data_IF_807346432427
#
_entry.id   IF_807346432427
#
_cell.length_a   1.000
_cell.length_b   1.000
_cell.length_c   1.000
_cell.angle_alpha   90.00
_cell.angle_beta   90.00
_cell.angle_gamma   90.00
#
_symmetry.space_group_name_H-M   'P 1'
#
loop_
_entity.id
_entity.type
_entity.pdbx_description
1 polymer ?
#
# COMPACT_ATOMS: atom_id res chain seq x y z
N UNK A 1 11.62 -20.55 13.10
CA UNK A 1 10.22 -20.09 12.18
C UNK A 1 10.67 -20.11 10.96
N UNK A 2 10.80 -21.17 10.04
CA UNK A 2 11.47 -20.95 8.72
C UNK A 2 10.16 -20.89 7.50
N UNK A 3 10.79 -19.72 6.49
CA UNK A 3 9.72 -19.15 5.56
C UNK A 3 9.40 -20.24 4.79
N UNK A 4 8.51 -21.45 4.41
CA UNK A 4 8.01 -22.35 3.71
C UNK A 4 7.74 -21.55 2.25
N UNK A 5 6.91 -20.58 2.25
CA UNK A 5 6.53 -20.41 1.07
C UNK A 5 6.05 -18.99 0.99
N UNK A 6 6.52 -18.57 0.13
CA UNK A 6 6.21 -17.02 -0.16
C UNK A 6 5.76 -16.98 -1.79
N UNK A 7 4.17 -16.39 -1.48
CA UNK A 7 2.82 -16.28 -2.68
C UNK A 7 2.99 -14.69 -2.88
N UNK A 8 1.89 -14.63 -4.17
CA UNK A 8 1.14 -13.45 -4.86
C UNK A 8 0.19 -13.42 -5.19
N UNK A 9 -0.86 -13.15 -4.96
CA UNK A 9 -1.82 -13.12 -5.99
C UNK A 9 -2.40 -11.31 -6.35
N UNK A 10 -2.75 -11.20 -7.93
CA UNK A 10 -3.31 -9.93 -7.86
C UNK A 10 -4.86 -9.84 -8.05
N UNK A 11 -5.09 -9.44 -7.21
CA UNK A 11 -6.73 -9.21 -6.56
C UNK A 11 -7.16 -7.54 -8.00
N UNK A 12 -8.20 -7.62 -8.38
CA UNK A 12 -8.92 -6.97 -9.14
C UNK A 12 -10.33 -6.21 -8.51
N UNK A 13 -11.08 -5.46 -8.52
CA UNK A 13 -12.32 -5.35 -8.05
C UNK A 13 -12.92 -4.62 -9.29
N UNK A 14 -13.56 -4.56 -10.02
CA UNK A 14 -14.05 -3.76 -10.84
C UNK A 14 -15.22 -2.48 -10.05
N UNK A 15 -15.38 -1.49 -10.59
CA UNK A 15 -16.16 -0.29 -9.77
C UNK A 15 -17.19 -0.21 -10.66
N UNK A 16 -18.39 -0.63 -10.16
CA UNK A 16 -19.74 -0.49 -10.54
C UNK A 16 -19.79 0.89 -11.92
N UNK A 17 -19.97 1.00 -12.56
CA UNK A 17 -20.28 2.14 -13.75
C UNK A 17 -20.79 3.22 -12.54
N UNK A 18 -21.79 3.65 -12.34
CA UNK A 18 -22.50 4.57 -11.59
C UNK A 18 -21.72 5.12 -10.57
N UNK A 19 -20.60 4.33 -10.01
CA UNK A 19 -19.89 4.67 -9.03
C UNK A 19 -18.41 4.98 -9.46
N UNK A 20 -18.56 4.94 -10.43
CA UNK A 20 -16.87 5.22 -11.25
C UNK A 20 -16.89 6.79 -11.40
N UNK A 21 -15.71 7.41 -10.97
CA UNK A 21 -15.03 8.74 -10.72
C UNK A 21 -13.83 9.52 -11.66
N UNK A 22 -14.06 10.38 -12.24
CA UNK A 22 -12.56 10.62 -12.63
C UNK A 22 -11.81 11.56 -11.93
N UNK A 23 -10.62 11.82 -11.67
CA UNK A 23 -9.44 12.75 -11.45
C UNK A 23 -8.84 13.17 -12.29
N UNK A 24 -7.69 14.01 -12.31
CA UNK A 24 -6.59 14.12 -13.19
C UNK A 24 -5.79 13.07 -13.30
N UNK A 25 -5.48 12.14 -12.73
CA UNK A 25 -5.02 10.63 -13.15
C UNK A 25 -5.79 10.00 -14.34
N UNK A 26 -7.63 10.37 -14.30
CA UNK A 26 -8.60 9.35 -15.69
C UNK A 26 -9.27 8.69 -14.91
N UNK A 27 -10.25 8.24 -15.04
CA UNK A 27 -11.33 7.14 -14.80
C UNK A 27 -11.11 5.70 -14.25
N UNK A 28 -11.30 5.73 -13.20
CA UNK A 28 -11.09 4.78 -12.11
C UNK A 28 -12.33 3.84 -12.34
N UNK A 29 -11.75 2.87 -12.95
CA UNK A 29 -12.69 1.47 -13.37
C UNK A 29 -12.56 0.31 -12.10
N UNK A 30 -11.51 0.22 -11.47
CA UNK A 30 -11.57 -0.93 -10.78
C UNK A 30 -10.64 -0.48 -9.74
N UNK A 31 -10.65 -1.24 -8.16
CA UNK A 31 -9.35 -0.99 -8.04
C UNK A 31 -8.80 -2.40 -7.59
N UNK A 32 -7.19 -2.12 -7.63
CA UNK A 32 -6.16 -3.13 -7.72
C UNK A 32 -5.25 -3.59 -6.47
N UNK A 33 -4.84 -4.02 -6.45
CA UNK A 33 -3.80 -4.72 -4.96
C UNK A 33 -3.22 -6.22 -5.42
N UNK A 34 -1.83 -6.29 -5.30
CA UNK A 34 -1.11 -7.68 -4.76
C UNK A 34 -1.21 -7.95 -3.62
N UNK A 35 -2.19 -9.24 -3.14
CA UNK A 35 -1.93 -9.34 -1.80
C UNK A 35 -0.65 -10.48 -1.99
N UNK A 36 0.24 -10.35 -0.74
CA UNK A 36 1.63 -10.99 -0.29
C UNK A 36 0.69 -12.24 0.57
N UNK A 37 1.14 -13.66 0.36
CA UNK A 37 1.11 -14.42 1.62
C UNK A 37 2.33 -15.12 1.91
N UNK A 38 2.31 -15.00 3.21
CA UNK A 38 3.92 -15.64 3.39
C UNK A 38 3.73 -16.89 4.36
N UNK A 39 4.13 -17.86 4.29
CA UNK A 39 3.98 -19.17 5.02
C UNK A 39 5.39 -19.73 5.42
N UNK A 40 4.86 -20.23 7.04
CA UNK A 40 5.95 -20.69 7.79
C UNK A 40 5.82 -22.26 8.02
N UNK A 41 7.02 -22.93 8.32
CA UNK A 41 6.92 -23.91 8.57
C UNK A 41 6.08 -24.19 10.47
N UNK A 42 6.45 -23.31 10.29
CA UNK A 42 5.10 -23.82 12.12
C UNK A 42 3.40 -23.61 11.78
N UNK A 43 3.40 -23.75 10.46
CA UNK A 43 1.59 -23.39 10.06
C UNK A 43 1.25 -21.70 10.20
N UNK A 44 2.36 -20.70 10.73
CA UNK A 44 1.61 -19.60 10.23
C UNK A 44 1.73 -18.77 9.36
N UNK A 45 0.76 -18.10 9.31
CA UNK A 45 0.74 -17.46 7.67
C UNK A 45 0.34 -15.58 8.03
N UNK A 46 0.97 -15.35 7.29
CA UNK A 46 1.20 -13.52 7.29
C UNK A 46 1.06 -13.31 5.95
N UNK A 47 0.03 -11.98 6.25
CA UNK A 47 -0.25 -11.19 4.70
C UNK A 47 0.19 -9.62 4.84
N UNK A 48 0.53 -9.25 3.28
CA UNK A 48 0.91 -8.41 3.12
C UNK A 48 0.05 -7.44 2.05
N UNK A 49 0.13 -6.49 1.23
CA UNK A 49 -0.19 -5.84 0.16
C UNK A 49 1.06 -5.23 -0.80
N UNK A 50 1.19 -5.61 -1.68
CA UNK A 50 1.87 -4.96 -2.78
C UNK A 50 1.32 -4.02 -4.05
N UNK A 51 1.72 -2.65 -3.91
CA UNK A 51 0.87 -1.60 -5.13
C UNK A 51 1.89 -1.20 -6.00
N UNK A 52 1.61 -1.85 -7.55
CA UNK A 52 2.30 -0.99 -8.39
C UNK A 52 2.08 0.27 -8.82
N UNK A 53 1.46 1.22 -8.33
CA UNK A 53 1.22 2.75 -8.12
C UNK A 53 -0.28 3.21 -7.79
N UNK A 54 -0.08 4.32 -8.01
CA UNK A 54 -1.69 5.27 -7.09
C UNK A 54 -3.05 4.72 -8.53
N UNK A 55 -4.14 4.68 -7.84
CA UNK A 55 -5.07 3.63 -8.66
C UNK A 55 -4.76 2.83 -9.26
N UNK A 56 -5.74 2.93 -11.09
CA UNK A 56 -4.68 1.13 -11.27
C UNK A 56 -4.24 1.48 -12.71
N UNK A 57 -3.10 2.13 -12.21
CA UNK A 57 -1.87 1.82 -13.28
C UNK A 57 -1.04 0.95 -13.27
N UNK A 58 -1.46 0.28 -14.20
CA UNK A 58 -1.21 -1.13 -14.62
C UNK A 58 -1.50 -2.64 -14.20
N UNK A 59 -0.74 -3.61 -15.15
CA UNK A 59 -0.84 -5.07 -14.73
C UNK A 59 -0.42 -5.35 -13.30
N UNK A 60 -1.38 -6.16 -12.56
CA UNK A 60 -0.30 -6.66 -11.30
C UNK A 60 0.57 -7.71 -11.59
N UNK A 61 0.54 -8.68 -12.68
CA UNK A 61 1.29 -10.06 -12.82
C UNK A 61 2.77 -9.68 -12.84
N UNK A 62 3.69 -8.50 -13.21
CA UNK A 62 4.86 -7.71 -13.46
C UNK A 62 5.10 -8.13 -11.43
N UNK A 63 4.32 -7.25 -10.96
CA UNK A 63 4.40 -7.77 -9.60
C UNK A 63 4.26 -8.57 -8.88
N UNK A 64 3.43 -9.65 -9.38
CA UNK A 64 3.26 -11.20 -8.77
C UNK A 64 4.37 -11.63 -9.08
N UNK A 65 4.62 -12.00 -10.53
CA UNK A 65 6.16 -12.64 -10.58
C UNK A 65 7.26 -12.28 -10.18
N UNK A 66 7.52 -10.30 -10.33
CA UNK A 66 8.33 -10.23 -9.31
C UNK A 66 8.56 -11.19 -7.73
N UNK A 67 7.97 -10.97 -7.13
CA UNK A 67 7.30 -11.37 -5.64
C UNK A 67 7.59 -12.82 -5.57
N UNK A 68 6.71 -13.73 -6.25
CA UNK A 68 6.87 -15.34 -6.20
C UNK A 68 8.21 -15.97 -7.14
N UNK A 69 9.03 -15.20 -8.07
CA UNK A 69 10.22 -15.76 -8.96
C UNK A 69 11.25 -15.32 -8.31
N UNK A 70 11.15 -14.20 -7.70
CA UNK A 70 12.65 -13.66 -7.57
C UNK A 70 12.93 -13.27 -6.16
N UNK A 71 12.32 -12.18 -5.48
CA UNK A 71 11.91 -11.84 -4.11
C UNK A 71 12.17 -12.86 -2.97
N UNK A 72 10.66 -14.07 -3.03
CA UNK A 72 10.24 -14.93 -2.41
C UNK A 72 11.34 -16.17 -2.32
N UNK A 73 11.55 -16.38 -3.71
CA UNK A 73 12.50 -18.07 -3.91
C UNK A 73 13.79 -17.41 -2.84
N UNK A 74 14.59 -16.84 -2.47
CA UNK A 74 15.43 -15.72 -1.72
C UNK A 74 15.45 -15.88 -0.30
N UNK A 75 14.47 -16.24 0.08
CA UNK A 75 13.71 -16.32 1.91
C UNK A 75 13.52 -17.92 1.73
N UNK A 76 13.06 -18.45 0.88
CA UNK A 76 12.72 -20.02 1.42
C UNK A 76 13.51 -20.60 2.06
N UNK A 77 13.44 -20.98 3.17
CA UNK A 77 14.37 -22.04 4.17
C UNK A 77 14.86 -21.07 5.58
N UNK A 78 14.96 -19.77 5.66
CA UNK A 78 15.34 -18.72 6.36
C UNK A 78 14.01 -17.87 7.27
N UNK A 79 14.65 -18.10 8.34
CA UNK A 79 14.32 -17.45 9.90
C UNK A 79 13.08 -16.07 9.13
N UNK A 80 11.73 -16.18 9.42
CA UNK A 80 11.06 -15.35 8.96
C UNK A 80 10.94 -14.22 9.77
N UNK A 81 12.00 -14.23 11.46
CA UNK A 81 11.98 -13.01 12.23
C UNK A 81 13.29 -12.65 11.75
N UNK A 82 13.84 -12.69 11.11
CA UNK A 82 14.79 -11.67 10.64
C UNK A 82 14.65 -10.68 9.20
N UNK A 83 13.46 -9.84 9.84
CA UNK A 83 13.02 -9.13 8.91
C UNK A 83 13.78 -7.89 8.08
N UNK A 84 14.45 -7.18 9.13
CA UNK A 84 15.18 -5.73 8.45
C UNK A 84 16.68 -6.94 7.86
N UNK A 85 17.21 -8.00 7.77
CA UNK A 85 17.67 -8.36 6.88
C UNK A 85 17.28 -9.35 6.11
N UNK A 86 16.12 -9.61 5.67
CA UNK A 86 15.55 -10.05 4.68
C UNK A 86 15.61 -8.58 3.62
N UNK A 87 14.97 -7.24 3.99
CA UNK A 87 14.69 -6.07 3.35
C UNK A 87 15.84 -5.47 3.05
N UNK A 88 17.47 -6.01 3.43
CA UNK A 88 18.84 -5.72 2.77
C UNK A 88 19.08 -6.07 2.05
N UNK A 89 18.79 -7.28 2.06
CA UNK A 89 19.13 -8.29 1.24
C UNK A 89 18.27 -8.48 -0.06
N UNK A 90 16.63 -8.36 -0.05
CA UNK A 90 16.05 -7.93 -1.46
C UNK A 90 16.13 -6.53 -1.79
N UNK A 91 16.93 -5.59 -1.23
CA UNK A 91 16.75 -4.18 -1.50
C UNK A 91 18.57 -3.94 -2.50
N UNK A 92 19.51 -4.56 -1.54
CA UNK A 92 20.65 -4.48 -2.18
C UNK A 92 20.81 -5.91 -2.94
N UNK A 93 20.38 -6.76 -3.16
CA UNK A 93 20.58 -7.92 -3.70
C UNK A 93 22.07 -8.68 -3.43
N UNK A 94 22.25 -9.95 -4.11
CA UNK A 94 23.08 -10.75 -3.79
C UNK A 94 24.44 -10.23 -3.96
N UNK A 95 24.54 -9.37 -4.72
CA UNK A 95 26.16 -8.90 -4.90
C UNK A 95 26.45 -7.61 -3.56
N UNK A 96 25.55 -7.04 -2.78
CA UNK A 96 25.77 -5.98 -2.49
C UNK A 96 27.28 -6.48 -0.83
N UNK A 97 27.26 -7.81 -0.47
CA UNK A 97 28.25 -7.70 0.62
C UNK A 97 29.50 -7.76 -0.48
N UNK A 98 29.77 -8.35 -1.52
CA UNK A 98 30.74 -7.81 -2.99
C UNK A 98 31.20 -6.97 -2.82
N UNK A 99 30.30 -5.93 -2.77
CA UNK A 99 30.52 -4.29 -3.31
C UNK A 99 30.93 -4.10 -2.12
N UNK A 100 30.03 -4.08 -1.21
CA UNK A 100 30.15 -3.56 0.14
C UNK A 100 31.96 -3.40 0.81
N UNK A 101 32.55 -4.64 1.16
CA UNK A 101 34.01 -5.16 0.90
C UNK A 101 35.25 -4.67 0.12
N UNK A 102 34.53 -3.75 -1.16
CA UNK A 102 35.69 -3.25 -2.22
C UNK A 102 34.94 -1.75 -2.06
N UNK A 103 34.07 -1.12 -1.11
CA UNK A 103 34.32 0.19 -0.80
C UNK A 103 32.96 1.25 -1.51
N UNK A 104 32.54 -0.13 -2.23
CA UNK A 104 31.22 0.71 -2.83
C UNK A 104 30.13 1.04 -2.26
N UNK A 105 29.64 2.18 -2.09
CA UNK A 105 28.20 2.89 -1.68
C UNK A 105 26.94 2.29 -1.87
N UNK A 106 25.88 1.90 -1.14
CA UNK A 106 24.56 0.81 -0.75
C UNK A 106 23.98 1.99 -2.60
N UNK A 107 23.74 3.28 -2.34
CA UNK A 107 22.74 3.87 -3.21
C UNK A 107 22.62 3.62 -4.41
N UNK A 108 24.20 3.26 -4.94
CA UNK A 108 24.66 2.30 -6.11
C UNK A 108 23.77 1.10 -6.79
N UNK A 109 23.78 0.49 -5.48
CA UNK A 109 23.21 -0.75 -5.66
C UNK A 109 21.84 -1.56 -5.43
N UNK A 110 21.54 -0.18 -4.77
CA UNK A 110 19.43 -0.72 -4.31
C UNK A 110 18.91 -0.16 -5.40
N UNK A 111 18.30 -1.21 -5.13
CA UNK A 111 17.06 -1.51 -5.97
C UNK A 111 15.52 -0.75 -5.59
N UNK A 112 15.05 -0.08 -6.84
CA UNK A 112 13.87 0.78 -6.72
C UNK A 112 12.60 0.64 -7.76
N UNK A 113 11.75 1.67 -7.90
CA UNK A 113 10.42 1.27 -8.37
C UNK A 113 9.66 0.13 -8.10
N UNK A 114 9.15 -0.56 -8.95
CA UNK A 114 8.44 -2.17 -8.59
C UNK A 114 9.12 -3.18 -7.22
N UNK A 115 10.03 -2.76 -7.42
CA UNK A 115 10.76 -4.10 -7.02
C UNK A 115 10.83 -3.60 -5.16
N UNK A 116 10.35 -2.13 -4.85
CA UNK A 116 10.32 -1.52 -3.45
C UNK A 116 9.13 -2.08 -3.27
N UNK A 117 8.14 -1.99 -3.92
CA UNK A 117 6.69 -2.41 -4.16
C UNK A 117 6.65 -3.40 -3.40
N UNK A 118 7.35 -4.49 -3.91
CA UNK A 118 7.14 -6.13 -3.65
C UNK A 118 7.99 -6.97 -2.76
N UNK A 119 8.94 -5.67 -2.10
CA UNK A 119 9.81 -5.82 -0.75
C UNK A 119 8.74 -5.47 0.52
N UNK A 120 8.37 -4.35 0.02
CA UNK A 120 6.98 -3.81 1.33
C UNK A 120 5.40 -4.75 1.19
N UNK A 121 5.21 -5.63 0.50
CA UNK A 121 4.63 -6.13 0.55
C UNK A 121 4.68 -7.73 1.04
N UNK A 122 6.02 -8.10 1.23
CA UNK A 122 6.76 -9.25 1.98
C UNK A 122 7.01 -8.67 3.12
N UNK A 123 7.86 -7.36 3.35
CA UNK A 123 8.16 -7.04 4.20
C UNK A 123 6.57 -7.01 5.58
N UNK A 124 5.76 -6.50 5.23
CA UNK A 124 4.47 -6.52 5.98
C UNK A 124 4.07 -7.67 6.28
N UNK A 125 4.54 -8.79 5.30
CA UNK A 125 3.90 -10.23 5.78
C UNK A 125 4.65 -10.67 6.56
N UNK A 126 5.86 -10.34 7.17
CA UNK A 126 6.60 -10.83 8.01
C UNK A 126 6.61 -10.26 8.97
N UNK A 127 6.51 -8.92 9.46
CA UNK A 127 6.08 -7.92 10.63
C UNK A 127 4.66 -8.70 11.14
N UNK A 128 3.45 -9.20 10.11
CA UNK A 128 2.10 -10.13 10.85
C UNK A 128 2.58 -11.37 11.52
N UNK A 129 2.99 -12.59 10.43
CA UNK A 129 3.97 -13.36 11.11
C UNK A 129 4.66 -13.41 12.18
N UNK A 130 5.57 -11.95 12.45
CA UNK A 130 6.07 -11.75 14.14
C UNK A 130 4.95 -11.41 14.96
N UNK A 131 3.94 -10.86 14.79
CA UNK A 131 2.68 -10.44 15.42
C UNK A 131 2.08 -11.17 16.05
N UNK A 132 1.76 -12.33 15.52
CA UNK A 132 0.78 -13.46 15.41
C UNK A 132 1.66 -14.42 15.85
N UNK A 133 2.91 -14.93 16.36
CA UNK A 133 3.88 -15.29 16.65
C UNK A 133 4.23 -15.29 18.56
N UNK A 134 3.40 -13.72 18.62
CA UNK A 134 4.17 -13.03 19.63
C UNK A 134 2.66 -12.85 20.66
N UNK A 135 1.71 -12.96 19.69
CA UNK A 135 0.45 -12.62 20.27
C UNK A 135 0.09 -10.89 20.36
N UNK A 136 1.15 -10.11 19.43
CA UNK A 136 1.20 -9.07 19.93
C UNK A 136 0.67 -8.45 18.47
N UNK A 137 0.09 -7.15 18.89
CA UNK A 137 -0.40 -6.22 17.16
C UNK A 137 1.17 -5.29 16.93
N UNK A 138 1.12 -5.41 15.35
CA UNK A 138 2.45 -5.18 15.01
C UNK A 138 3.10 -3.21 15.54
N UNK A 139 1.85 -2.53 15.95
CA UNK A 139 2.40 -1.28 16.73
C UNK A 139 3.03 -1.40 18.09
N UNK A 140 2.68 -2.51 18.84
CA UNK A 140 3.20 -2.79 20.77
C UNK A 140 5.11 -3.01 20.21
N UNK A 141 4.89 -4.05 18.56
CA UNK A 141 6.26 -4.36 18.01
C UNK A 141 7.28 -3.53 18.32
N UNK A 142 6.73 -1.98 17.50
CA UNK A 142 6.99 -0.79 16.60
C UNK A 142 7.36 -0.06 17.94
N UNK A 143 7.42 -0.16 19.08
CA UNK A 143 7.52 0.59 20.41
C UNK A 143 6.55 1.79 21.15
N UNK A 144 4.99 1.03 20.82
CA UNK A 144 4.02 1.63 21.42
C UNK A 144 3.44 2.84 20.65
N UNK A 145 2.14 2.67 21.15
CA UNK A 145 1.25 3.76 21.20
C UNK A 145 2.19 5.16 21.50
N UNK A 146 2.55 6.41 20.82
CA UNK A 146 2.52 7.71 21.01
C UNK A 146 1.12 8.74 21.33
N UNK A 147 -0.24 8.01 21.05
CA UNK A 147 -1.46 8.61 21.09
C UNK A 147 -2.55 7.39 21.25
N UNK A 148 -3.60 7.76 22.27
CA UNK A 148 -4.69 6.50 22.14
C UNK A 148 -5.69 6.53 21.13
N UNK A 149 -5.92 8.46 20.51
CA UNK A 149 -6.67 8.27 19.23
C UNK A 149 -5.74 9.13 18.27
N UNK A 150 -6.33 8.85 17.04
CA UNK A 150 -6.19 10.15 15.82
C UNK A 150 -7.61 10.56 15.79
N UNK A 151 -7.35 12.30 15.30
CA UNK A 151 -8.21 13.07 14.66
C UNK A 151 -8.68 12.66 13.00
N UNK A 152 -9.64 12.20 12.94
CA UNK A 152 -9.98 11.65 11.40
C UNK A 152 -10.55 12.61 10.86
N UNK A 153 -10.65 12.48 9.53
CA UNK A 153 -11.14 13.71 8.32
C UNK A 153 -11.92 12.71 7.22
N UNK A 154 -13.20 12.95 6.63
CA UNK A 154 -13.58 12.04 5.76
C UNK A 154 -12.84 12.76 4.41
N UNK A 155 -12.39 11.75 3.89
CA UNK A 155 -11.81 12.23 2.36
C UNK A 155 -12.88 11.73 1.45
N UNK A 156 -13.76 12.61 0.13
CA UNK A 156 -14.30 13.04 -0.78
C UNK A 156 -14.50 14.02 -1.10
N UNK A 157 -15.79 14.13 -1.61
CA UNK A 157 -15.95 15.22 -1.92
C UNK A 157 -16.25 15.03 -3.68
N UNK A 158 -16.77 14.51 -4.14
CA UNK A 158 -16.99 14.08 -5.96
C UNK A 158 -17.84 14.92 -6.32
N UNK A 159 -19.06 15.61 -5.47
CA UNK A 159 -20.53 15.72 -6.34
C UNK A 159 -19.97 16.86 -6.89
N UNK A 160 -20.97 17.58 -7.96
CA UNK A 160 -21.11 19.09 -8.75
C UNK A 160 -21.45 19.81 -7.81
N UNK A 161 -21.16 21.55 -8.41
CA UNK A 161 -21.05 22.20 -7.54
C UNK A 161 -22.52 22.18 -6.80
N UNK A 162 -23.56 22.04 -7.68
CA UNK A 162 -24.60 22.39 -6.97
C UNK A 162 -25.18 21.40 -5.87
N UNK A 163 -24.50 20.36 -5.22
CA UNK A 163 -24.43 19.44 -4.41
C UNK A 163 -23.54 18.90 -3.06
N UNK A 164 -22.36 19.20 -4.12
CA UNK A 164 -20.85 19.43 -2.83
C UNK A 164 -20.88 19.86 -1.61
N UNK A 165 -22.03 20.80 -1.33
CA UNK A 165 -22.54 21.50 0.18
C UNK A 165 -22.92 20.33 0.81
N UNK A 166 -24.51 19.58 0.42
CA UNK A 166 -25.14 18.86 1.09
C UNK A 166 -23.84 17.22 1.24
N UNK A 167 -23.32 17.06 -0.01
CA UNK A 167 -22.24 15.71 0.74
C UNK A 167 -21.33 15.97 1.60
N UNK A 168 -20.58 17.06 1.37
CA UNK A 168 -19.52 17.47 2.25
C UNK A 168 -20.07 17.44 3.85
N UNK A 169 -21.15 17.83 4.35
CA UNK A 169 -22.33 18.35 5.55
C UNK A 169 -22.88 16.44 5.70
N UNK A 170 -23.27 15.97 4.77
CA UNK A 170 -23.37 14.43 5.17
C UNK A 170 -22.26 13.71 5.95
N UNK A 171 -20.82 14.51 5.59
CA UNK A 171 -19.83 13.77 5.80
C UNK A 171 -19.36 13.95 7.73
N UNK A 172 -19.83 15.11 7.83
CA UNK A 172 -19.96 15.62 9.35
C UNK A 172 -20.95 15.09 10.30
N UNK A 173 -22.63 15.21 9.47
CA UNK A 173 -23.51 15.21 10.28
C UNK A 173 -23.77 13.74 10.73
N UNK A 174 -23.75 13.14 9.60
CA UNK A 174 -24.42 11.42 9.45
C UNK A 174 -22.37 10.43 10.21
N UNK A 175 -21.66 10.89 9.29
CA UNK A 175 -20.29 10.26 9.87
C UNK A 175 -19.77 10.99 11.00
N UNK A 176 -20.15 11.97 11.68
CA UNK A 176 -19.41 12.48 12.84
C UNK A 176 -18.04 13.13 12.85
N UNK A 177 -17.31 13.27 11.44
CA UNK A 177 -15.96 13.86 11.22
C UNK A 177 -16.15 15.21 11.45
N UNK A 178 -15.21 15.66 12.41
CA UNK A 178 -14.81 17.22 12.56
C UNK A 178 -13.94 18.09 11.42
N UNK A 179 -14.12 17.43 10.28
CA UNK A 179 -13.33 17.49 9.51
C UNK A 179 -13.91 17.01 8.02
N UNK A 180 -13.58 17.61 6.84
CA UNK A 180 -13.46 17.26 5.70
C UNK A 180 -12.72 17.33 4.70
N UNK A 181 -12.37 16.51 3.54
CA UNK A 181 -11.07 16.67 2.54
C UNK A 181 -11.72 16.41 1.20
N UNK A 182 -11.98 17.52 0.41
CA UNK A 182 -12.82 17.76 -1.00
C UNK A 182 -11.67 17.48 -2.27
N UNK A 183 -12.10 16.55 -3.26
CA UNK A 183 -11.56 16.53 -4.40
C UNK A 183 -11.41 18.24 -4.74
N UNK A 184 -10.65 18.89 -5.46
CA UNK A 184 -10.37 20.18 -6.26
C UNK A 184 -10.41 19.74 -7.96
N UNK A 185 -9.50 18.91 -8.19
CA UNK A 185 -9.35 18.27 -9.27
C UNK A 185 -10.80 17.68 -9.81
N UNK A 186 -11.44 18.18 -10.47
CA UNK A 186 -12.66 17.65 -11.77
C UNK A 186 -12.80 17.06 -13.12
N UNK A 187 -13.31 16.26 -12.92
CA UNK A 187 -13.06 15.11 -14.68
C UNK A 187 -13.02 15.91 -15.72
N UNK A 188 -13.13 17.17 -15.73
CA UNK A 188 -12.89 17.59 -16.95
C UNK A 188 -11.84 18.53 -17.27
N UNK A 189 -10.78 18.92 -16.13
CA UNK A 189 -9.92 19.69 -15.56
C UNK A 189 -9.92 21.44 -15.72
N UNK A 190 -11.55 21.43 -15.58
CA UNK A 190 -11.68 23.02 -15.61
C UNK A 190 -11.26 23.36 -13.94
N UNK A 191 -10.66 24.81 -14.26
CA UNK A 191 -10.05 25.25 -13.02
C UNK A 191 -11.19 26.18 -12.40
N UNK A 192 -12.03 26.47 -13.32
CA UNK A 192 -13.66 26.81 -12.99
C UNK A 192 -14.77 26.39 -12.62
N UNK A 193 -14.71 25.26 -12.39
CA UNK A 193 -15.71 24.29 -12.54
C UNK A 193 -14.96 24.00 -10.99
N UNK A 194 -14.00 23.29 -10.75
CA UNK A 194 -13.33 23.65 -9.48
C UNK A 194 -13.22 24.95 -8.40
N UNK A 195 -13.34 25.89 -8.87
CA UNK A 195 -13.24 27.10 -8.42
C UNK A 195 -14.75 27.19 -7.74
N UNK A 196 -16.17 27.17 -8.28
CA UNK A 196 -17.11 27.34 -7.92
C UNK A 196 -17.27 25.97 -6.88
N UNK A 197 -17.34 24.53 -7.46
CA UNK A 197 -17.19 23.54 -6.40
C UNK A 197 -16.57 24.01 -4.81
N UNK A 198 -15.70 24.48 -4.92
CA UNK A 198 -14.91 25.35 -3.68
C UNK A 198 -15.90 26.30 -2.92
N UNK A 199 -16.23 26.93 -3.70
CA UNK A 199 -17.37 27.99 -3.48
C UNK A 199 -18.64 27.39 -3.10
N UNK A 200 -19.22 26.57 -3.31
CA UNK A 200 -20.19 25.75 -3.12
C UNK A 200 -20.16 25.09 -2.02
N UNK A 201 -19.00 24.76 -0.87
CA UNK A 201 -18.62 24.16 -0.19
C UNK A 201 -18.25 24.55 1.14
N UNK A 202 -17.93 26.17 1.17
CA UNK A 202 -18.08 26.72 1.87
C UNK A 202 -19.36 27.01 2.72
#
# INVERSE_FOLDING_TARGET
MKIRSVDATWLRVPIPEGRQHTSDFGRMRSFDTVLVRVETDSGLVGHGEAKAGVGNLGDGRALVTLIRDELGKQLIGRDAARIAGHWEEMYNGSRAHFAVERGHVFPALGRRGLTISGISGIDIALWDILGLSLGKPIWQLLGGKCRDDLAAYASGGWAPAAGIGEQLAGYVEDGGFGAVKMRVGSADGDTLISAQRVEAAR
#
